data_IF_845420668244
#
_entry.id   IF_845420668244
#
_cell.length_a   1.000
_cell.length_b   1.000
_cell.length_c   1.000
_cell.angle_alpha   90.00
_cell.angle_beta   90.00
_cell.angle_gamma   90.00
#
_symmetry.space_group_name_H-M   'P 1'
#
loop_
_entity.id
_entity.type
_entity.pdbx_description
1 polymer ?
#
# COMPACT_ATOMS: atom_id res chain seq x y z
N UNK A 1 -30.29 53.15 57.71
CA UNK A 1 -29.87 52.20 57.06
C UNK A 1 -29.75 50.65 57.34
N UNK A 2 -30.42 49.78 57.37
CA UNK A 2 -30.37 48.16 58.83
C UNK A 2 -29.97 47.24 57.83
N UNK A 3 -28.81 46.59 57.60
CA UNK A 3 -28.77 45.45 57.10
C UNK A 3 -29.60 44.41 57.45
N UNK A 4 -30.35 43.71 57.19
CA UNK A 4 -31.38 42.94 57.25
C UNK A 4 -30.53 41.34 57.35
N UNK A 5 -30.38 40.63 58.32
CA UNK A 5 -29.64 39.62 58.82
C UNK A 5 -30.59 38.61 58.27
N UNK A 6 -30.17 38.07 56.41
CA UNK A 6 -31.03 36.98 55.92
C UNK A 6 -30.37 35.22 56.35
N UNK A 7 -31.22 34.79 57.69
CA UNK A 7 -30.87 33.67 58.58
C UNK A 7 -30.64 32.27 57.23
N UNK A 8 -31.25 32.41 56.08
CA UNK A 8 -31.34 31.60 55.31
C UNK A 8 -30.38 31.41 54.19
N UNK A 9 -28.96 32.77 53.72
CA UNK A 9 -27.70 32.41 53.10
C UNK A 9 -27.12 32.05 53.93
N UNK A 10 -26.76 31.62 55.32
CA UNK A 10 -25.83 31.25 56.25
C UNK A 10 -26.41 29.25 56.31
N UNK A 11 -27.47 29.01 56.25
CA UNK A 11 -28.07 27.73 56.28
C UNK A 11 -27.76 27.27 54.62
N UNK A 12 -27.61 28.20 53.55
CA UNK A 12 -27.44 27.33 52.08
C UNK A 12 -25.53 27.31 52.45
N UNK A 13 -24.90 28.32 52.50
CA UNK A 13 -23.67 28.06 53.17
C UNK A 13 -22.92 26.92 53.67
N UNK A 14 -23.60 26.78 54.62
CA UNK A 14 -23.59 25.71 55.79
C UNK A 14 -23.80 24.52 54.99
N UNK A 15 -24.97 23.90 54.24
CA UNK A 15 -24.92 22.70 53.76
C UNK A 15 -24.11 22.54 52.39
N UNK A 16 -23.46 23.86 51.88
CA UNK A 16 -22.59 23.68 50.87
C UNK A 16 -21.34 23.10 51.02
N UNK A 17 -21.00 23.69 52.06
CA UNK A 17 -19.71 22.86 52.70
C UNK A 17 -20.17 21.42 53.31
N UNK A 18 -21.40 20.92 53.88
CA UNK A 18 -21.34 20.05 54.26
C UNK A 18 -21.34 18.73 52.99
N UNK A 19 -21.86 19.42 51.68
CA UNK A 19 -21.64 18.92 50.38
C UNK A 19 -20.25 18.78 49.70
N UNK A 20 -19.33 19.38 50.02
CA UNK A 20 -17.67 19.61 50.13
C UNK A 20 -17.49 18.97 50.71
N UNK A 21 -17.07 18.87 51.81
CA UNK A 21 -17.04 17.72 52.84
C UNK A 21 -17.27 16.51 52.60
N UNK A 22 -18.40 16.07 52.10
CA UNK A 22 -18.94 14.49 51.64
C UNK A 22 -18.36 14.72 50.45
N UNK A 23 -18.21 15.18 49.62
CA UNK A 23 -17.44 15.07 48.22
C UNK A 23 -15.69 15.04 48.33
N UNK A 24 -15.42 15.67 49.65
CA UNK A 24 -14.09 15.42 49.49
C UNK A 24 -13.36 14.20 50.32
N UNK A 25 -14.36 13.38 51.22
CA UNK A 25 -14.39 12.26 51.36
C UNK A 25 -14.53 11.07 51.07
N UNK A 26 -15.49 11.35 50.18
CA UNK A 26 -15.88 10.25 48.95
C UNK A 26 -14.65 10.36 47.99
N UNK A 27 -14.18 11.25 47.55
CA UNK A 27 -12.92 11.10 46.97
C UNK A 27 -11.71 10.72 47.87
N UNK A 28 -11.37 10.50 48.80
CA UNK A 28 -10.09 9.92 49.77
C UNK A 28 -10.50 8.82 49.73
N UNK A 29 -11.90 8.16 49.98
CA UNK A 29 -11.98 7.02 50.31
C UNK A 29 -11.96 6.01 48.83
N UNK A 30 -12.39 6.56 47.59
CA UNK A 30 -11.97 6.47 46.34
C UNK A 30 -10.17 6.02 46.24
N UNK A 31 -9.88 7.11 46.94
CA UNK A 31 -7.94 7.05 46.26
C UNK A 31 -7.57 6.01 47.19
N UNK A 32 -7.98 5.87 48.19
CA UNK A 32 -7.51 4.96 49.32
C UNK A 32 -7.88 2.79 48.77
N UNK A 33 -8.84 2.88 48.11
CA UNK A 33 -9.69 1.96 47.17
C UNK A 33 -8.51 1.45 45.53
N UNK A 34 -8.10 2.24 44.88
CA UNK A 34 -6.90 2.38 44.15
C UNK A 34 -6.26 2.13 44.49
N UNK A 35 -5.87 2.24 45.55
CA UNK A 35 -4.14 1.70 46.27
C UNK A 35 -4.30 0.62 46.49
N UNK A 36 -5.45 0.09 47.37
CA UNK A 36 -5.49 -1.19 47.79
C UNK A 36 -5.14 -2.45 46.59
N UNK A 37 -6.53 -1.99 45.64
CA UNK A 37 -6.41 -2.67 44.43
C UNK A 37 -4.76 -2.99 43.70
N UNK A 38 -4.09 -1.73 43.31
CA UNK A 38 -2.52 -1.68 43.33
C UNK A 38 -1.93 -2.50 43.56
N UNK A 39 -2.21 -2.46 44.96
CA UNK A 39 -1.11 -3.71 45.86
C UNK A 39 -1.16 -4.44 45.86
N UNK A 40 -2.74 -5.16 45.75
CA UNK A 40 -3.00 -6.59 45.57
C UNK A 40 -2.79 -7.29 44.27
N UNK A 41 -2.89 -6.37 43.15
CA UNK A 41 -2.36 -6.73 41.73
C UNK A 41 -0.75 -6.78 41.35
N UNK A 42 -0.03 -5.77 42.24
CA UNK A 42 1.32 -6.42 42.12
C UNK A 42 1.86 -7.04 43.05
N UNK A 43 1.18 -7.65 43.84
CA UNK A 43 1.14 -8.85 44.82
C UNK A 43 1.19 -10.30 44.00
N UNK A 44 -0.34 -10.38 43.04
CA UNK A 44 -0.54 -11.11 42.78
C UNK A 44 0.08 -11.62 40.93
N UNK A 45 0.84 -10.36 40.76
CA UNK A 45 2.09 -10.44 39.79
C UNK A 45 3.29 -11.03 40.01
N UNK A 46 3.81 -10.57 41.39
CA UNK A 46 5.01 -10.70 41.24
C UNK A 46 4.99 -12.79 41.94
N UNK A 47 3.49 -13.21 42.64
CA UNK A 47 3.33 -14.50 42.84
C UNK A 47 3.17 -15.45 41.01
N UNK A 48 2.67 -14.77 40.19
CA UNK A 48 2.67 -15.46 39.09
C UNK A 48 3.68 -15.26 38.41
N UNK A 49 5.00 -14.88 38.77
CA UNK A 49 6.34 -14.75 37.53
C UNK A 49 7.08 -15.39 38.82
N UNK A 50 6.84 -15.78 40.07
CA UNK A 50 7.57 -16.81 41.05
C UNK A 50 7.62 -18.02 40.34
N UNK A 51 6.20 -18.39 40.29
CA UNK A 51 5.13 -19.26 40.02
C UNK A 51 5.62 -20.39 38.45
N UNK A 52 5.73 -19.09 37.45
CA UNK A 52 6.52 -19.51 36.13
C UNK A 52 7.75 -19.77 36.34
N UNK A 53 8.43 -19.51 37.06
CA UNK A 53 10.02 -19.12 36.96
C UNK A 53 10.18 -20.69 37.93
N UNK A 54 9.32 -20.97 38.62
CA UNK A 54 9.14 -22.78 39.48
C UNK A 54 9.31 -23.92 38.40
N UNK A 55 8.25 -23.45 37.47
CA UNK A 55 8.03 -24.42 36.16
C UNK A 55 9.62 -24.39 35.57
N UNK A 56 10.22 -23.47 34.63
CA UNK A 56 10.85 -23.34 34.09
C UNK A 56 12.38 -23.78 34.54
N UNK A 57 12.77 -23.42 35.90
CA UNK A 57 13.61 -24.47 36.75
C UNK A 57 13.18 -26.11 36.52
N UNK A 58 12.22 -26.08 37.19
CA UNK A 58 12.21 -27.61 37.27
C UNK A 58 12.11 -28.15 35.48
N UNK A 59 12.04 -27.90 34.22
CA UNK A 59 11.79 -28.26 32.99
C UNK A 59 13.18 -28.11 32.36
N UNK A 60 14.13 -27.43 33.33
CA UNK A 60 15.48 -27.19 33.11
C UNK A 60 16.35 -28.17 33.37
N UNK A 61 16.55 -28.85 35.09
CA UNK A 61 16.94 -30.10 35.44
C UNK A 61 15.86 -31.09 34.51
N UNK A 62 14.78 -31.67 34.40
CA UNK A 62 14.32 -32.51 34.10
C UNK A 62 13.15 -32.37 33.11
N UNK A 63 14.10 -32.14 31.59
CA UNK A 63 13.74 -31.55 30.31
C UNK A 63 11.98 -33.20 29.69
N UNK A 64 12.27 -34.23 30.46
CA UNK A 64 11.42 -35.14 30.15
C UNK A 64 10.26 -35.28 31.30
N UNK A 65 9.92 -34.43 31.51
CA UNK A 65 8.66 -34.55 32.68
C UNK A 65 7.87 -34.14 31.81
N UNK A 66 6.53 -34.88 31.12
CA UNK A 66 5.43 -34.96 30.74
C UNK A 66 4.56 -34.11 31.53
N UNK A 67 4.25 -34.38 33.17
CA UNK A 67 3.79 -33.79 33.93
C UNK A 67 3.62 -32.44 34.17
N UNK A 68 4.95 -32.15 34.34
CA UNK A 68 4.96 -30.55 34.71
C UNK A 68 4.66 -29.84 33.61
N UNK A 69 4.70 -29.92 32.48
CA UNK A 69 4.91 -29.19 31.23
C UNK A 69 2.73 -28.98 31.04
N UNK A 70 2.76 -30.32 31.27
CA UNK A 70 1.14 -30.04 31.53
C UNK A 70 0.44 -29.28 32.34
N UNK A 71 0.96 -29.44 33.18
CA UNK A 71 0.74 -28.11 34.67
C UNK A 71 1.09 -26.70 34.18
N UNK A 72 2.15 -26.91 33.78
CA UNK A 72 2.83 -25.59 32.87
C UNK A 72 1.59 -24.93 32.07
N UNK A 73 1.49 -25.70 31.27
CA UNK A 73 0.17 -25.58 30.20
C UNK A 73 -0.98 -25.03 31.05
N UNK A 74 -1.23 -25.96 32.04
CA UNK A 74 -2.84 -25.37 32.69
C UNK A 74 -2.50 -23.52 33.23
N UNK A 75 -1.34 -23.79 34.17
CA UNK A 75 -1.12 -22.14 34.77
C UNK A 75 -1.08 -21.15 33.35
N UNK A 76 -0.47 -21.92 32.20
CA UNK A 76 -0.75 -20.17 31.26
C UNK A 76 -1.60 -20.50 30.99
N UNK A 77 -3.09 -21.21 30.88
CA UNK A 77 -4.06 -20.97 30.29
C UNK A 77 -5.08 -20.32 31.05
N UNK A 78 -4.92 -20.28 32.88
CA UNK A 78 -5.65 -19.61 33.66
C UNK A 78 -5.43 -18.19 33.77
N UNK A 79 -4.17 -18.28 32.75
CA UNK A 79 -3.96 -16.31 32.62
C UNK A 79 -3.73 -16.16 31.22
N UNK A 80 -4.51 -16.46 30.68
CA UNK A 80 -5.25 -16.34 29.20
C UNK A 80 -4.07 -16.47 28.07
N UNK A 81 -2.95 -16.83 28.81
CA UNK A 81 -1.67 -17.24 27.81
C UNK A 81 -2.19 -18.47 26.78
N UNK A 82 -2.66 -18.50 26.04
CA UNK A 82 -3.29 -19.94 25.56
C UNK A 82 -2.20 -19.97 23.95
N UNK A 83 -1.53 -19.28 23.69
CA UNK A 83 -0.44 -19.97 22.61
C UNK A 83 0.18 -20.38 23.14
N UNK A 84 0.73 -20.09 24.38
CA UNK A 84 2.06 -20.69 25.16
C UNK A 84 1.54 -21.99 26.01
N UNK A 85 0.72 -21.71 26.45
CA UNK A 85 -0.77 -22.87 27.02
C UNK A 85 -0.69 -24.35 26.09
N UNK A 86 -1.21 -23.62 24.55
CA UNK A 86 -0.85 -25.24 23.87
C UNK A 86 0.47 -25.83 23.11
N UNK A 87 1.23 -25.01 23.25
CA UNK A 87 2.40 -24.97 22.96
C UNK A 87 3.29 -26.35 24.12
N UNK A 88 2.69 -25.74 25.38
CA UNK A 88 2.91 -26.93 26.26
C UNK A 88 2.21 -28.04 26.88
N UNK A 89 1.31 -28.18 26.00
CA UNK A 89 0.53 -29.39 25.95
C UNK A 89 0.49 -30.39 24.90
N UNK A 90 1.06 -29.76 23.94
CA UNK A 90 1.61 -30.52 22.62
C UNK A 90 2.94 -30.89 23.14
N UNK A 91 4.12 -30.56 23.88
CA UNK A 91 5.24 -31.18 24.59
C UNK A 91 4.98 -31.83 25.07
N UNK A 92 4.08 -31.75 26.16
CA UNK A 92 3.59 -32.82 26.97
C UNK A 92 3.12 -34.25 26.90
N UNK A 93 2.56 -33.87 25.68
CA UNK A 93 1.67 -35.52 24.91
C UNK A 93 2.99 -35.75 24.24
N UNK A 94 4.02 -35.04 23.49
CA UNK A 94 5.29 -35.53 22.77
C UNK A 94 6.13 -36.16 23.51
N UNK A 95 6.35 -35.77 25.06
CA UNK A 95 7.52 -35.88 25.84
C UNK A 95 6.81 -37.70 26.27
N UNK A 96 5.19 -37.71 26.55
CA UNK A 96 4.63 -39.16 27.09
C UNK A 96 5.12 -39.76 26.22
N UNK A 97 4.96 -39.60 25.08
CA UNK A 97 5.12 -40.92 23.83
C UNK A 97 6.64 -41.17 24.06
N UNK A 98 7.53 -40.77 24.82
CA UNK A 98 9.48 -41.40 24.75
C UNK A 98 9.07 -42.66 25.69
N UNK A 99 10.14 -42.97 25.01
CA UNK A 99 10.96 -44.37 26.06
C UNK A 99 11.32 -44.09 27.28
N UNK A 100 12.30 -42.75 27.36
CA UNK A 100 12.55 -41.78 28.35
C UNK A 100 11.71 -41.18 29.34
N UNK A 101 10.62 -40.91 29.33
CA UNK A 101 9.76 -39.83 30.03
C UNK A 101 10.01 -40.84 31.42
N UNK A 102 9.85 -39.06 32.70
CA UNK A 102 10.43 -39.24 33.68
C UNK A 102 8.98 -39.62 34.53
N UNK A 103 7.54 -38.62 34.12
CA UNK A 103 6.13 -38.82 34.97
C UNK A 103 6.10 -38.52 33.58
N UNK A 104 5.23 -39.92 33.64
CA UNK A 104 4.26 -39.28 32.27
C UNK A 104 3.04 -39.23 32.59
N UNK A 105 1.87 -38.83 31.55
CA UNK A 105 0.81 -38.58 31.86
C UNK A 105 -0.34 -39.64 32.24
N UNK A 106 -1.05 -39.59 32.82
CA UNK A 106 -2.04 -40.34 33.25
C UNK A 106 -3.08 -39.88 31.80
N UNK A 107 -4.00 -41.43 31.09
CA UNK A 107 -5.07 -41.28 30.28
C UNK A 107 -6.31 -40.48 30.35
N UNK A 108 -6.51 -39.81 31.73
CA UNK A 108 -7.44 -38.52 31.49
C UNK A 108 -6.94 -37.77 31.51
N UNK A 109 -5.41 -37.29 31.76
CA UNK A 109 -4.59 -36.57 32.00
C UNK A 109 -4.21 -35.64 30.17
N UNK A 110 -3.71 -36.87 29.79
CA UNK A 110 -3.62 -36.69 27.93
C UNK A 110 -4.85 -36.69 27.17
N UNK A 111 -6.23 -37.11 27.32
CA UNK A 111 -7.83 -36.50 26.99
C UNK A 111 -7.73 -35.03 27.05
N UNK A 112 -7.29 -34.49 28.37
CA UNK A 112 -7.49 -33.34 28.77
C UNK A 112 -6.47 -32.34 28.31
N UNK A 113 -5.65 -32.45 27.85
CA UNK A 113 -4.16 -31.86 27.51
C UNK A 113 -4.83 -31.75 25.56
N UNK A 114 -5.69 -32.33 24.78
CA UNK A 114 -5.93 -32.35 23.66
C UNK A 114 -7.19 -31.62 23.90
N UNK A 115 -7.96 -31.80 24.57
CA UNK A 115 -9.08 -30.97 24.98
C UNK A 115 -8.97 -29.62 25.19
N UNK A 116 -7.94 -29.35 25.77
CA UNK A 116 -7.40 -27.98 26.51
C UNK A 116 -6.63 -26.95 25.33
N UNK A 117 -5.73 -28.12 24.19
CA UNK A 117 -5.40 -27.60 22.72
C UNK A 117 -7.02 -27.07 21.88
N UNK A 118 -7.82 -27.88 22.16
CA UNK A 118 -8.55 -27.37 21.29
C UNK A 118 -9.44 -26.03 22.22
N UNK A 119 -9.86 -26.00 23.13
CA UNK A 119 -10.08 -24.89 24.00
C UNK A 119 -9.46 -23.72 23.52
N UNK A 120 -7.86 -23.56 23.90
CA UNK A 120 -7.51 -22.32 23.81
C UNK A 120 -7.19 -21.95 22.34
N UNK A 121 -6.94 -22.53 21.29
CA UNK A 121 -7.36 -22.84 20.10
C UNK A 121 -8.51 -21.49 19.90
N UNK A 122 -9.82 -22.56 20.37
CA UNK A 122 -10.94 -21.67 20.16
C UNK A 122 -11.34 -20.02 20.64
N UNK A 123 -10.78 -19.99 22.01
CA UNK A 123 -10.19 -18.97 22.52
C UNK A 123 -9.58 -17.93 21.85
N UNK A 124 -8.52 -17.88 21.10
CA UNK A 124 -7.62 -17.22 20.38
C UNK A 124 -8.43 -16.69 18.98
N UNK A 125 -9.07 -17.69 18.22
CA UNK A 125 -9.93 -17.71 16.99
C UNK A 125 -11.01 -16.64 17.83
N UNK A 126 -11.79 -16.57 18.61
CA UNK A 126 -12.66 -15.85 19.32
C UNK A 126 -12.35 -13.98 19.68
N UNK A 127 -10.94 -14.41 20.01
CA UNK A 127 -10.52 -12.40 20.38
C UNK A 127 -10.02 -12.37 19.08
N UNK A 128 -9.54 -13.31 18.00
CA UNK A 128 -9.39 -12.33 16.89
C UNK A 128 -10.67 -12.05 15.59
N UNK A 129 -11.43 -12.91 15.98
CA UNK A 129 -12.85 -12.24 15.37
C UNK A 129 -13.17 -11.20 16.56
N UNK A 130 -13.29 -11.01 17.27
CA UNK A 130 -13.92 -10.08 17.92
C UNK A 130 -13.20 -8.79 17.71
N UNK A 131 -11.54 -8.65 17.35
CA UNK A 131 -10.99 -8.05 16.98
C UNK A 131 -10.77 -7.59 15.31
N UNK A 132 -11.46 -8.12 14.34
CA UNK A 132 -11.83 -7.99 12.90
C UNK A 132 -13.20 -7.33 13.19
N UNK A 133 -13.50 -7.68 14.20
CA UNK A 133 -15.25 -6.89 14.28
C UNK A 133 -14.83 -5.27 14.71
N UNK A 134 -14.32 -4.97 15.38
CA UNK A 134 -13.60 -3.93 15.94
C UNK A 134 -13.19 -2.63 14.92
N UNK A 135 -12.46 -3.62 13.81
CA UNK A 135 -11.43 -3.46 13.04
C UNK A 135 -12.48 -2.63 11.84
N UNK A 136 -13.76 -2.59 11.89
CA UNK A 136 -14.80 -2.06 10.58
C UNK A 136 -14.33 -2.39 9.69
N UNK A 137 -14.72 -3.54 9.30
CA UNK A 137 -14.86 -4.46 8.15
C UNK A 137 -15.87 -3.44 6.23
N UNK A 138 -16.69 -2.85 7.10
CA UNK A 138 -16.81 -1.87 5.67
C UNK A 138 -15.43 -0.20 5.10
N UNK A 139 -14.86 -0.15 6.57
CA UNK A 139 -14.02 0.86 5.98
C UNK A 139 -12.58 0.20 5.49
N UNK A 140 -12.02 -0.93 6.18
CA UNK A 140 -11.17 -1.98 5.02
C UNK A 140 -11.64 -2.43 3.63
N UNK A 141 -12.91 -2.91 3.35
CA UNK A 141 -13.54 -3.13 2.44
C UNK A 141 -13.31 -1.61 1.44
N UNK A 142 -13.33 -0.79 1.41
CA UNK A 142 -12.99 0.63 0.71
C UNK A 142 -11.51 0.31 -0.20
N UNK A 143 -10.56 -0.72 0.36
CA UNK A 143 -9.35 -1.10 -0.63
C UNK A 143 -9.51 -2.35 -1.03
N UNK A 144 -10.64 -2.66 -2.16
CA UNK A 144 -10.95 -3.46 -3.19
C UNK A 144 -9.80 -3.87 -4.13
N UNK A 145 -8.39 -4.55 -3.21
CA UNK A 145 -7.21 -5.58 -4.29
C UNK A 145 -6.50 -5.77 -3.52
N UNK A 146 -6.47 -5.36 -2.23
CA UNK A 146 -4.92 -6.47 -1.85
C UNK A 146 -5.42 -7.91 -0.88
N UNK A 147 -5.44 -8.21 -1.80
CA UNK A 147 -5.64 -10.34 -1.76
C UNK A 147 -4.08 -10.19 -1.50
N UNK A 148 -3.34 -10.12 -0.52
CA UNK A 148 -2.00 -9.81 -0.23
C UNK A 148 -1.85 -11.58 0.63
N UNK A 149 -2.43 -12.31 1.25
CA UNK A 149 -2.83 -13.55 1.68
C UNK A 149 -3.21 -14.74 0.73
N UNK A 150 -1.27 -15.75 0.19
CA UNK A 150 -1.31 -16.73 -0.10
C UNK A 150 -0.23 -16.36 -1.59
N UNK A 151 0.32 -15.18 -2.09
CA UNK A 151 0.56 -14.65 -3.22
C UNK A 151 2.00 -14.93 -2.89
N UNK A 152 2.71 -15.40 -4.48
CA UNK A 152 4.27 -15.67 -4.41
C UNK A 152 4.89 -14.21 -3.88
N UNK A 153 6.05 -14.27 -3.27
CA UNK A 153 6.94 -13.12 -2.99
C UNK A 153 7.33 -12.25 -4.24
N UNK A 154 7.23 -12.88 -5.25
CA UNK A 154 7.37 -12.44 -6.97
C UNK A 154 6.12 -11.37 -7.55
N UNK A 155 5.11 -12.15 -7.35
CA UNK A 155 4.15 -10.86 -7.35
C UNK A 155 3.47 -10.00 -6.77
N UNK A 156 3.73 -10.12 -5.00
CA UNK A 156 3.90 -9.27 -4.02
C UNK A 156 5.16 -7.61 -4.44
N UNK A 157 5.99 -8.76 -5.05
CA UNK A 157 7.18 -7.55 -5.61
C UNK A 157 6.72 -6.85 -6.66
N UNK A 158 6.25 -7.21 -7.94
CA UNK A 158 5.75 -7.14 -9.14
C UNK A 158 4.73 -6.05 -8.54
N UNK A 159 3.24 -6.30 -7.53
CA UNK A 159 2.40 -5.62 -7.48
C UNK A 159 3.19 -4.42 -6.97
N UNK A 160 3.76 -4.18 -6.20
CA UNK A 160 4.40 -3.13 -5.18
C UNK A 160 5.56 -2.19 -6.46
N UNK A 161 6.47 -2.52 -7.22
CA UNK A 161 6.88 -2.35 -8.46
C UNK A 161 5.52 -1.76 -9.39
N UNK A 162 4.97 -2.29 -9.61
CA UNK A 162 3.72 -1.68 -10.10
C UNK A 162 3.04 -0.67 -9.99
N UNK A 163 2.75 -0.37 -8.74
CA UNK A 163 2.27 0.67 -7.67
C UNK A 163 3.48 1.89 -7.54
N UNK A 164 4.53 1.51 -7.65
CA UNK A 164 5.39 2.25 -7.54
C UNK A 164 5.56 2.91 -9.06
N UNK A 165 5.73 2.50 -10.17
CA UNK A 165 5.87 2.59 -11.15
C UNK A 165 4.91 3.59 -11.74
N UNK A 166 5.46 5.14 -11.83
CA UNK A 166 4.31 5.68 -12.81
C UNK A 166 5.21 6.49 -13.80
N UNK A 167 3.79 6.65 -14.91
CA UNK A 167 3.80 6.86 -15.90
C UNK A 167 4.01 8.35 -16.47
N UNK A 168 4.35 9.29 -17.17
CA UNK A 168 4.12 10.31 -17.62
C UNK A 168 3.47 10.36 -18.96
N UNK A 169 2.10 10.63 -18.91
CA UNK A 169 1.52 10.54 -20.36
C UNK A 169 0.43 12.15 -20.69
N UNK A 170 1.27 12.33 -22.17
CA UNK A 170 0.26 12.98 -22.80
C UNK A 170 -0.89 12.48 -23.13
N UNK A 171 -2.33 12.40 -22.38
CA UNK A 171 -3.41 12.05 -23.45
C UNK A 171 -3.80 13.11 -24.29
N UNK A 172 -4.21 13.39 -25.70
CA UNK A 172 -4.75 14.68 -26.37
C UNK A 172 -4.47 15.66 -25.78
N UNK A 173 -2.94 16.39 -25.51
CA UNK A 173 -2.36 16.88 -25.36
C UNK A 173 -2.11 16.96 -23.65
N UNK A 174 -3.12 16.44 -22.85
CA UNK A 174 -3.17 17.08 -21.46
C UNK A 174 -2.02 15.84 -20.83
N UNK A 175 -1.21 16.82 -20.25
CA UNK A 175 -0.52 15.68 -19.19
C UNK A 175 -0.87 15.43 -18.14
N UNK A 176 -0.82 13.92 -17.78
CA UNK A 176 -1.30 13.43 -16.89
C UNK A 176 -0.21 12.02 -16.17
N UNK A 177 -0.66 11.25 -15.24
CA UNK A 177 -0.01 10.47 -14.51
C UNK A 177 -0.53 9.36 -15.26
N UNK A 178 0.08 8.03 -15.11
CA UNK A 178 -0.91 6.66 -15.93
C UNK A 178 0.23 5.26 -14.52
N UNK A 179 -0.93 4.44 -14.58
CA UNK A 179 -0.27 3.68 -13.70
C UNK A 179 0.14 2.14 -14.42
N UNK A 180 0.93 1.56 -14.45
CA UNK A 180 1.25 0.52 -15.33
C UNK A 180 0.30 -0.32 -15.64
N UNK A 181 -0.68 -0.60 -14.98
CA UNK A 181 -2.18 -1.34 -15.43
C UNK A 181 -2.93 -0.38 -16.95
N UNK A 182 -2.92 0.80 -16.66
CA UNK A 182 -3.34 1.45 -17.43
C UNK A 182 -2.53 1.67 -18.81
N UNK A 183 -1.33 1.72 -18.63
CA UNK A 183 -0.34 1.50 -19.54
C UNK A 183 -0.53 0.27 -20.34
N UNK A 184 -0.89 -0.76 -19.94
CA UNK A 184 -0.50 -2.27 -20.14
C UNK A 184 -2.21 -2.17 -20.46
N UNK A 185 -3.14 -1.61 -20.65
CA UNK A 185 -4.58 -1.76 -21.44
C UNK A 185 -4.08 -0.39 -22.67
N UNK A 186 -3.63 0.08 -22.41
CA UNK A 186 -2.98 1.34 -23.92
C UNK A 186 -2.43 0.30 -24.61
N UNK A 187 -1.09 -0.56 -24.51
CA UNK A 187 -0.60 -1.50 -25.00
C UNK A 187 -1.29 -2.73 -25.96
N UNK A 188 -2.51 -3.00 -24.74
CA UNK A 188 -3.32 -4.35 -25.35
C UNK A 188 -4.41 -3.90 -26.45
N UNK A 189 -4.18 -2.69 -26.31
CA UNK A 189 -5.02 -1.80 -27.62
C UNK A 189 -6.76 -1.84 -27.05
N UNK A 190 -6.97 -1.87 -25.54
CA UNK A 190 -8.44 -1.78 -25.42
C UNK A 190 -8.91 -0.41 -24.79
N UNK A 191 -8.39 0.46 -25.76
CA UNK A 191 -8.72 1.87 -25.47
C UNK A 191 -8.94 2.31 -27.43
N UNK A 192 -10.07 1.52 -27.78
CA UNK A 192 -10.34 1.85 -29.38
C UNK A 192 -9.66 1.64 -30.08
N UNK A 193 -9.46 3.04 -31.20
CA UNK A 193 -8.45 3.17 -32.08
C UNK A 193 -7.40 4.42 -31.69
N UNK A 194 -7.26 4.19 -30.25
CA UNK A 194 -6.41 5.27 -30.05
C UNK A 194 -4.69 5.00 -30.36
N UNK A 195 -4.03 6.13 -30.83
CA UNK A 195 -2.69 5.87 -30.89
C UNK A 195 -1.82 5.97 -29.90
N UNK A 196 -1.16 4.94 -29.80
CA UNK A 196 0.01 4.52 -28.30
C UNK A 196 1.39 4.83 -28.78
N UNK A 197 1.63 5.93 -28.43
CA UNK A 197 3.48 6.32 -28.60
C UNK A 197 3.99 5.98 -27.32
N UNK A 198 4.90 4.86 -27.06
CA UNK A 198 5.56 4.32 -26.00
C UNK A 198 7.07 4.89 -26.35
N UNK A 199 7.64 5.87 -25.22
CA UNK A 199 8.90 5.73 -24.82
C UNK A 199 9.23 4.89 -23.86
N UNK A 200 8.54 3.81 -23.16
CA UNK A 200 9.06 3.30 -21.95
C UNK A 200 9.47 1.94 -22.25
N UNK A 201 9.56 1.34 -23.03
CA UNK A 201 9.86 0.54 -23.37
C UNK A 201 11.82 0.30 -23.88
N UNK A 202 12.45 -0.33 -24.10
CA UNK A 202 14.20 -0.30 -24.69
C UNK A 202 13.65 0.12 -26.17
N UNK A 203 12.88 -0.11 -26.52
CA UNK A 203 12.62 0.27 -28.50
C UNK A 203 11.00 1.53 -28.50
N UNK A 204 11.19 2.23 -28.96
CA UNK A 204 10.04 3.26 -28.98
C UNK A 204 9.45 2.27 -29.70
N UNK A 205 8.04 2.38 -29.57
CA UNK A 205 6.76 2.33 -30.77
C UNK A 205 5.77 2.95 -31.03
N UNK A 206 5.12 2.86 -32.08
CA UNK A 206 4.11 3.29 -31.83
C UNK A 206 3.20 1.71 -32.32
N UNK A 207 1.72 1.82 -31.61
CA UNK A 207 0.46 1.30 -31.59
C UNK A 207 -0.56 1.85 -32.03
N UNK A 208 -1.56 1.65 -33.09
CA UNK A 208 -2.90 1.81 -32.55
C UNK A 208 -4.10 1.22 -32.46
N UNK A 209 -5.37 0.95 -31.50
CA UNK A 209 -5.39 0.20 -31.22
C UNK A 209 -5.40 -1.43 -30.61
N UNK A 210 -6.05 -2.17 -31.67
CA UNK A 210 -5.44 -3.53 -30.82
C UNK A 210 -4.46 -4.36 -32.40
N UNK A 211 -3.84 -3.46 -33.06
CA UNK A 211 -2.99 -3.48 -34.10
C UNK A 211 -1.55 -3.85 -33.46
N UNK A 212 -0.61 -4.90 -33.90
CA UNK A 212 0.61 -5.04 -33.94
C UNK A 212 1.72 -3.58 -33.66
N UNK A 213 2.31 -3.34 -32.83
CA UNK A 213 3.26 -2.57 -32.39
C UNK A 213 4.07 -2.25 -33.55
N UNK A 214 4.54 -1.83 -33.89
CA UNK A 214 5.78 -1.15 -35.13
C UNK A 214 6.71 -0.20 -34.38
N UNK A 215 7.77 -1.06 -34.44
CA UNK A 215 9.43 -0.20 -33.56
C UNK A 215 9.63 1.42 -34.50
N UNK A 216 10.15 1.98 -34.15
CA UNK A 216 10.38 3.35 -34.74
C UNK A 216 11.96 3.02 -34.23
N UNK A 217 12.39 3.33 -35.36
CA UNK A 217 14.00 3.40 -35.50
C UNK A 217 14.92 4.26 -34.48
N UNK A 218 15.63 4.30 -33.77
CA UNK A 218 16.85 4.65 -32.79
C UNK A 218 16.78 6.33 -32.81
N UNK A 219 17.35 6.61 -34.23
CA UNK A 219 17.26 7.75 -34.90
C UNK A 219 15.99 8.69 -34.66
N UNK A 220 15.19 7.98 -35.72
CA UNK A 220 13.57 8.53 -35.79
C UNK A 220 13.45 8.66 -34.09
N UNK A 221 13.15 7.78 -33.11
CA UNK A 221 12.79 7.87 -32.08
C UNK A 221 12.77 9.41 -31.28
N UNK A 222 13.87 9.79 -31.30
CA UNK A 222 15.05 11.11 -30.82
C UNK A 222 14.42 12.22 -31.35
N UNK A 223 14.07 11.97 -32.33
CA UNK A 223 13.30 13.67 -33.52
C UNK A 223 12.05 13.17 -33.05
N UNK A 224 11.40 11.96 -32.99
CA UNK A 224 9.49 11.65 -32.48
C UNK A 224 9.38 12.66 -31.36
N UNK A 225 10.36 12.21 -30.16
CA UNK A 225 10.18 12.70 -28.74
C UNK A 225 10.11 14.38 -28.82
N UNK A 226 11.45 15.08 -29.34
CA UNK A 226 11.59 16.24 -29.85
C UNK A 226 10.62 16.83 -30.57
N UNK A 227 10.05 16.66 -31.26
CA UNK A 227 8.71 16.66 -32.22
C UNK A 227 7.68 16.97 -31.44
N UNK A 228 7.28 15.80 -30.49
CA UNK A 228 6.07 15.83 -29.80
C UNK A 228 6.28 16.43 -28.75
N UNK A 229 7.25 16.77 -27.38
CA UNK A 229 7.34 18.29 -26.36
C UNK A 229 7.28 19.35 -27.00
N UNK A 230 7.78 19.67 -28.33
CA UNK A 230 8.20 21.29 -28.90
C UNK A 230 6.30 21.23 -29.15
N UNK A 231 5.53 20.75 -30.20
CA UNK A 231 4.20 20.13 -29.96
C UNK A 231 3.16 20.97 -28.59
N UNK A 232 3.43 20.03 -27.76
CA UNK A 232 3.05 19.81 -26.25
C UNK A 232 2.94 21.20 -25.67
N UNK A 233 3.91 22.01 -26.15
CA UNK A 233 4.41 23.00 -25.45
C UNK A 233 4.45 24.63 -25.95
N UNK A 234 4.15 24.07 -27.76
CA UNK A 234 3.91 25.40 -28.44
C UNK A 234 3.12 25.23 -29.52
N UNK A 235 2.60 24.30 -29.22
CA UNK A 235 1.47 23.33 -30.55
C UNK A 235 1.84 22.96 -31.79
N UNK A 236 2.68 23.54 -32.30
CA UNK A 236 3.39 22.86 -33.32
C UNK A 236 5.04 23.10 -33.45
N UNK A 237 6.15 22.80 -34.41
CA UNK A 237 7.32 22.57 -34.69
C UNK A 237 7.65 23.20 -35.79
N UNK A 238 7.93 24.52 -35.78
CA UNK A 238 8.33 24.74 -37.02
C UNK A 238 9.95 24.40 -37.55
N UNK A 239 10.76 24.47 -38.66
CA UNK A 239 11.52 24.34 -39.18
C UNK A 239 12.93 25.01 -38.20
N UNK A 240 12.74 26.33 -38.10
CA UNK A 240 14.12 27.24 -36.60
C UNK A 240 13.47 26.31 -35.74
N UNK A 241 12.74 25.56 -34.93
CA UNK A 241 12.55 24.67 -33.26
C UNK A 241 13.89 23.63 -34.03
N UNK A 242 13.51 22.83 -35.24
CA UNK A 242 14.54 21.37 -35.87
C UNK A 242 15.94 21.63 -36.12
N UNK A 243 16.28 23.28 -36.56
CA UNK A 243 17.43 23.74 -36.46
C UNK A 243 18.11 24.52 -35.56
N UNK A 244 17.62 24.59 -34.89
CA UNK A 244 18.27 25.54 -33.80
C UNK A 244 18.01 24.51 -32.53
N UNK A 245 16.71 24.46 -32.35
CA UNK A 245 16.93 23.72 -29.98
C UNK A 245 17.13 22.50 -30.88
N UNK A 246 16.62 21.64 -31.69
CA UNK A 246 17.23 20.13 -32.05
C UNK A 246 18.79 20.01 -32.54
N UNK A 247 19.31 21.07 -32.96
CA UNK A 247 21.01 21.15 -34.02
C UNK A 247 20.72 20.41 -34.78
N UNK A 248 19.53 20.48 -35.72
CA UNK A 248 19.59 19.47 -36.97
C UNK A 248 20.32 20.16 -38.25
N UNK A 249 21.19 19.65 -38.51
CA UNK A 249 22.07 19.89 -39.95
C UNK A 249 20.97 19.65 -41.12
N UNK A 250 19.53 18.80 -41.16
CA UNK A 250 19.07 18.23 -42.18
C UNK A 250 18.37 19.44 -42.84
N UNK A 251 17.82 19.34 -43.95
CA UNK A 251 16.51 20.23 -44.75
C UNK A 251 15.37 19.70 -44.17
N UNK A 252 14.71 20.83 -44.61
CA UNK A 252 13.40 20.80 -44.31
C UNK A 252 13.05 19.48 -45.64
N UNK A 253 13.09 19.36 -46.32
CA UNK A 253 12.71 18.11 -47.18
C UNK A 253 13.47 16.58 -46.70
N UNK A 254 13.67 16.57 -45.73
CA UNK A 254 14.36 15.49 -45.33
C UNK A 254 13.74 15.14 -44.04
N UNK A 255 13.08 16.41 -42.80
CA UNK A 255 12.33 16.23 -41.62
C UNK A 255 11.32 15.84 -42.47
N UNK A 256 10.45 15.99 -43.55
CA UNK A 256 9.02 15.70 -44.31
C UNK A 256 8.98 14.62 -44.26
N UNK A 257 10.08 13.75 -44.70
CA UNK A 257 10.67 12.39 -45.28
C UNK A 257 10.58 11.72 -43.97
N UNK A 258 11.11 12.34 -42.53
CA UNK A 258 11.31 11.67 -41.58
C UNK A 258 9.47 11.74 -41.00
N UNK A 259 8.41 12.79 -41.12
CA UNK A 259 7.19 12.43 -40.88
C UNK A 259 6.41 11.76 -41.86
N UNK A 260 6.90 11.44 -42.71
CA UNK A 260 6.41 10.82 -43.70
C UNK A 260 6.35 9.05 -43.07
N UNK A 261 7.53 8.81 -43.04
CA UNK A 261 7.86 7.32 -42.02
C UNK A 261 7.16 7.44 -40.92
N UNK A 262 7.39 8.52 -40.26
CA UNK A 262 6.26 7.97 -38.93
C UNK A 262 4.78 7.87 -38.91
N UNK A 263 4.30 8.79 -40.03
CA UNK A 263 2.80 8.70 -40.30
C UNK A 263 2.96 7.00 -40.78
N UNK A 264 3.76 6.85 -41.59
CA UNK A 264 3.28 5.03 -42.35
C UNK A 264 3.26 4.26 -41.29
N UNK A 265 4.36 4.50 -39.89
CA UNK A 265 3.90 3.73 -38.67
C UNK A 265 2.97 3.23 -38.31
N UNK A 266 2.08 4.47 -38.26
CA UNK A 266 0.74 4.42 -37.85
C UNK A 266 -0.58 4.34 -38.34
N UNK A 267 -0.14 3.76 -39.95
CA UNK A 267 -1.54 3.51 -41.23
C UNK A 267 -1.75 1.57 -40.15
N UNK A 268 -3.01 1.79 -40.09
CA UNK A 268 -3.64 0.54 -40.01
C UNK A 268 -3.87 -0.40 -41.89
N UNK A 269 -3.83 0.39 -42.86
CA UNK A 269 -3.63 -0.53 -44.07
C UNK A 269 -3.03 0.44 -44.91
N UNK A 270 -3.05 0.04 -46.58
CA UNK A 270 -2.43 1.02 -47.47
C UNK A 270 -3.20 1.70 -47.92
N UNK A 271 -5.01 2.15 -47.43
CA UNK A 271 -6.10 2.72 -48.02
C UNK A 271 -5.98 3.38 -46.93
N UNK A 272 -5.51 3.41 -45.83
CA UNK A 272 -6.35 4.09 -44.38
C UNK A 272 -5.57 5.46 -44.45
N UNK A 273 -6.01 6.27 -44.86
CA UNK A 273 -5.16 7.91 -44.54
C UNK A 273 -5.70 8.42 -43.39
N UNK A 274 -6.35 8.20 -42.80
CA UNK A 274 -7.02 9.22 -41.33
C UNK A 274 -6.31 8.98 -40.22
N UNK A 275 -5.28 8.02 -40.40
CA UNK A 275 -4.95 7.97 -38.57
C UNK A 275 -2.97 8.75 -39.32
N UNK A 276 -2.76 9.24 -38.89
CA UNK A 276 -1.76 10.10 -38.67
C UNK A 276 -1.39 11.06 -37.62
N UNK A 277 0.27 10.89 -37.00
CA UNK A 277 0.56 11.13 -36.23
C UNK A 277 0.97 12.79 -36.33
N UNK A 278 1.28 12.98 -37.08
CA UNK A 278 1.53 14.38 -37.83
C UNK A 278 1.04 14.96 -39.09
N UNK A 279 0.29 16.27 -39.26
CA UNK A 279 0.12 16.38 -40.40
C UNK A 279 1.12 17.92 -40.74
N UNK A 280 0.99 18.50 -42.47
CA UNK A 280 1.96 19.13 -42.56
C UNK A 280 0.70 20.23 -43.10
N UNK A 281 0.69 21.49 -42.42
CA UNK A 281 -0.74 22.68 -42.31
C UNK A 281 -0.37 22.50 -44.21
N UNK A 282 -1.65 23.31 -45.14
CA UNK A 282 -1.92 23.75 -45.93
C UNK A 282 -0.83 25.06 -45.96
N UNK A 283 -0.27 25.56 -46.91
CA UNK A 283 0.29 26.93 -47.27
C UNK A 283 -0.60 27.69 -47.61
N UNK A 284 -0.99 28.92 -46.65
CA UNK A 284 -1.80 29.87 -47.09
C UNK A 284 -1.48 30.89 -48.26
N UNK A 285 -1.92 32.07 -49.35
CA UNK A 285 -1.87 32.87 -50.12
C UNK A 285 -0.52 33.53 -49.42
N UNK A 286 -0.08 33.96 -48.33
CA UNK A 286 0.89 34.27 -47.80
C UNK A 286 2.28 33.25 -46.92
N UNK A 287 1.93 32.31 -47.14
CA UNK A 287 3.39 31.06 -46.91
C UNK A 287 2.58 29.67 -47.77
N UNK A 288 3.21 29.74 -48.49
CA UNK A 288 2.57 28.44 -50.00
C UNK A 288 3.03 27.04 -48.65
N UNK A 289 3.88 27.68 -48.35
CA UNK A 289 4.97 25.69 -48.08
C UNK A 289 5.47 25.94 -46.08
N UNK A 290 4.21 25.95 -45.71
CA UNK A 290 4.83 26.20 -44.09
C UNK A 290 5.88 25.22 -44.22
N UNK A 291 7.06 25.53 -43.44
CA UNK A 291 7.63 24.74 -43.01
C UNK A 291 7.25 24.28 -41.50
N UNK A 292 6.56 23.60 -41.23
CA UNK A 292 5.92 23.10 -39.61
C UNK A 292 5.24 22.11 -39.88
N UNK A 293 4.99 21.13 -38.33
CA UNK A 293 4.30 20.01 -38.44
C UNK A 293 3.17 20.48 -37.15
N UNK A 294 2.28 19.68 -37.12
CA UNK A 294 1.37 20.03 -36.04
C UNK A 294 0.87 18.17 -36.16
N UNK A 295 -0.17 18.15 -34.55
CA UNK A 295 -0.71 16.65 -34.56
C UNK A 295 -1.79 16.64 -35.83
N UNK A 296 -1.71 15.59 -36.47
CA UNK A 296 -2.55 15.17 -37.21
C UNK A 296 -4.01 14.71 -36.42
N UNK A 297 -3.60 13.80 -35.07
CA UNK A 297 -4.96 13.43 -34.57
C UNK A 297 -5.23 13.83 -33.03
N UNK A 298 -6.32 13.82 -32.38
CA UNK A 298 -6.68 14.70 -31.07
C UNK A 298 -7.16 12.61 -30.70
N UNK A 299 -6.85 12.07 -30.93
CA UNK A 299 -7.36 10.62 -29.78
C UNK A 299 -5.76 10.18 -30.04
N UNK A 300 -4.84 10.32 -29.26
CA UNK A 300 -3.40 9.66 -28.86
C UNK A 300 -3.11 9.60 -27.35
N UNK A 301 -2.18 8.73 -26.99
CA UNK A 301 -1.74 8.66 -25.54
C UNK A 301 0.24 8.93 -26.39
N UNK A 302 0.64 9.75 -25.43
CA UNK A 302 2.49 9.89 -25.53
C UNK A 302 2.57 8.82 -24.67
N UNK A 303 3.86 8.02 -23.91
CA UNK A 303 4.05 7.49 -22.48
C UNK A 303 5.57 7.65 -22.73
N UNK A 304 5.79 8.13 -21.33
CA UNK A 304 7.28 8.55 -21.18
C UNK A 304 7.44 8.10 -19.70
N UNK A 305 8.60 6.83 -19.43
CA UNK A 305 9.17 6.75 -18.28
C UNK A 305 9.68 7.93 -17.13
N UNK A 306 9.05 7.55 -15.88
CA UNK A 306 9.76 9.20 -14.88
C UNK A 306 11.17 8.83 -14.95
N UNK A 307 11.52 7.73 -15.08
CA UNK A 307 13.38 7.41 -14.41
C UNK A 307 14.37 8.58 -15.69
N UNK A 308 13.84 9.01 -16.50
CA UNK A 308 14.40 9.70 -17.12
C UNK A 308 14.35 11.38 -17.08
N UNK A 309 13.71 11.79 -16.26
CA UNK A 309 13.44 13.12 -15.56
C UNK A 309 14.14 13.38 -13.93
N UNK A 310 14.48 12.43 -13.32
CA UNK A 310 15.12 12.54 -12.19
C UNK A 310 16.96 13.51 -12.11
N UNK A 311 17.08 13.95 -13.12
CA UNK A 311 18.44 14.98 -13.10
C UNK A 311 17.36 16.28 -12.11
N UNK A 312 16.62 16.42 -12.59
CA UNK A 312 16.07 18.36 -12.75
C UNK A 312 15.28 18.31 -10.75
N UNK A 313 14.85 17.30 -10.05
CA UNK A 313 14.14 17.66 -9.00
C UNK A 313 14.98 17.75 -7.94
N UNK A 314 16.91 17.57 -7.85
CA UNK A 314 17.48 17.37 -7.45
C UNK A 314 18.46 19.11 -7.29
N UNK A 315 18.55 19.60 -8.14
CA UNK A 315 19.06 21.20 -8.17
C UNK A 315 18.12 22.00 -7.83
N UNK A 316 17.44 21.86 -6.95
CA UNK A 316 16.44 22.54 -6.06
C UNK A 316 16.30 22.92 -4.46
N UNK A 317 17.56 22.19 -4.41
CA UNK A 317 17.93 22.33 -2.98
C UNK A 317 19.71 22.58 -2.62
N UNK A 318 20.20 23.01 -3.77
CA UNK A 318 21.79 23.60 -3.51
C UNK A 318 21.66 25.33 -3.61
#
# INVERSE_FOLDING_TARGET
MGDQYNPFQNAESTMEQLRQQKAALARKRNRYQDRLDKTGERYLEKKKRELRNRFVKILKKDKKNAEVRYRFGMFLMDYKEYSQAIKHFEEAIKVHDKVRCTFPLEKAQLLKAHMFIGYCAGKLIKGSLEKVEELNIEEASMDYNLKVEGRDIYEVLMMLENASEHYTAYQNGKKRILSLEEYLQYKAGLHGNTILISFVEKETFIKVGQYEKRNVPADLAALLLFQLETIFKKGIVTYDDLRFEYESTKTWATHRRYVSRINELAKLSEEDENEKVFTIPQGTFYNLSPQCFELATTNYIVVLRQSQFYEDIFDQFE
#
